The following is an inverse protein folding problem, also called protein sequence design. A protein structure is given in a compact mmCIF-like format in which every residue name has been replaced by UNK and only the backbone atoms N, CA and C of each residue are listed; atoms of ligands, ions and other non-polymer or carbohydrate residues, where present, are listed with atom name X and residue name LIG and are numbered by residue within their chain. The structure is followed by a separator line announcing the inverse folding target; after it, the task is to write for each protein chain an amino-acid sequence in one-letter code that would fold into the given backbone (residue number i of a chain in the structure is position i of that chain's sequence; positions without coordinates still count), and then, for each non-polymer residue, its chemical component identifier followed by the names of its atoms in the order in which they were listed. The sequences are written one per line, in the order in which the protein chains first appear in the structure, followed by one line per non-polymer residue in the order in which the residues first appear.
data_IF_983879337348
#
_entry.id   IF_983879337348
#
_cell.length_a   1.000
_cell.length_b   1.000
_cell.length_c   1.000
_cell.angle_alpha   90.00
_cell.angle_beta   90.00
_cell.angle_gamma   90.00
#
_symmetry.space_group_name_H-M   'P 1'
#
loop_
_entity.id
_entity.type
_entity.pdbx_description
1 polymer ?
#
# COMPACT_ATOMS: atom_id res chain seq x y z
N UNK A 1 3.39 -12.98 -0.45
CA UNK A 1 3.53 -12.48 -1.59
C UNK A 1 2.44 -12.77 -2.61
N UNK A 2 1.76 -13.53 -2.12
CA UNK A 2 1.03 -13.58 -3.45
C UNK A 2 -0.29 -12.74 -2.97
N UNK A 3 -0.76 -11.96 -1.39
CA UNK A 3 -1.50 -11.25 -1.25
C UNK A 3 -0.69 -9.53 -1.60
N UNK A 4 0.27 -9.20 -1.34
CA UNK A 4 0.61 -8.18 -2.12
C UNK A 4 0.19 -8.11 -3.97
N UNK A 5 0.12 -9.01 -4.50
CA UNK A 5 0.18 -9.08 -5.97
C UNK A 5 -1.62 -9.01 -6.25
N UNK A 6 -2.52 -9.59 -5.16
CA UNK A 6 -4.08 -9.55 -5.43
C UNK A 6 -4.47 -8.00 -4.97
N UNK A 7 -3.80 -7.38 -3.85
CA UNK A 7 -3.57 -6.04 -3.69
C UNK A 7 -3.06 -4.87 -4.71
N UNK A 8 -2.43 -4.96 -5.16
CA UNK A 8 -2.03 -4.59 -6.32
C UNK A 8 -2.92 -4.43 -7.54
N UNK A 9 -3.79 -5.71 -7.85
CA UNK A 9 -4.42 -6.19 -8.45
C UNK A 9 -5.83 -5.22 -8.31
N UNK A 10 -6.35 -5.08 -7.20
CA UNK A 10 -7.62 -4.50 -6.66
C UNK A 10 -7.27 -2.82 -6.67
N UNK A 11 -6.24 -2.69 -6.23
CA UNK A 11 -5.47 -1.23 -6.73
C UNK A 11 -6.20 -0.84 -8.25
N UNK A 12 -5.56 -1.51 -9.29
CA UNK A 12 -5.94 -1.15 -10.08
C UNK A 12 -7.23 -1.51 -10.99
N UNK A 13 -8.10 -2.08 -10.44
CA UNK A 13 -9.18 -2.80 -11.06
C UNK A 13 -10.14 -2.34 -10.45
N UNK A 14 -10.26 -2.14 -9.21
CA UNK A 14 -11.35 -1.86 -8.13
C UNK A 14 -11.12 -0.38 -7.52
N UNK A 15 -10.01 0.35 -7.15
CA UNK A 15 -9.98 1.60 -6.61
C UNK A 15 -9.89 2.58 -7.42
N UNK A 16 -8.94 2.12 -8.54
CA UNK A 16 -8.43 3.43 -9.81
C UNK A 16 -8.58 2.62 -11.05
N UNK A 17 -9.58 2.25 -11.50
CA UNK A 17 -9.84 1.55 -12.79
C UNK A 17 -9.52 2.74 -13.63
N UNK A 18 -10.20 3.94 -13.93
CA UNK A 18 -9.97 4.78 -14.54
C UNK A 18 -8.49 5.75 -14.91
N UNK A 19 -7.75 5.47 -13.78
CA UNK A 19 -6.48 6.10 -13.37
C UNK A 19 -5.38 5.29 -14.74
N UNK A 20 -5.17 6.40 -15.54
CA UNK A 20 -4.07 6.05 -16.38
C UNK A 20 -2.92 5.84 -15.78
N UNK A 21 -1.86 6.11 -14.93
CA UNK A 21 -0.89 5.79 -13.95
C UNK A 21 -1.61 5.74 -12.42
N UNK A 22 -0.87 5.15 -11.61
CA UNK A 22 -1.08 4.88 -10.28
C UNK A 22 0.26 5.34 -9.80
N UNK A 23 0.53 6.29 -8.89
CA UNK A 23 1.56 7.01 -8.44
C UNK A 23 1.87 5.61 -6.87
N UNK A 24 2.62 4.90 -6.72
CA UNK A 24 2.34 3.81 -5.51
C UNK A 24 3.37 4.67 -4.66
N UNK A 25 3.75 5.20 -3.47
CA UNK A 25 4.10 4.98 -2.35
C UNK A 25 4.86 3.94 -1.60
N UNK A 26 5.61 3.76 -1.03
CA UNK A 26 6.20 1.87 -0.60
C UNK A 26 7.34 2.42 0.16
N UNK A 27 7.23 1.50 1.51
CA UNK A 27 8.26 2.18 2.41
C UNK A 27 9.29 0.70 1.82
N UNK A 28 10.75 1.46 1.80
CA UNK A 28 12.05 0.30 1.32
C UNK A 28 11.85 -0.47 2.19
N UNK A 29 10.89 -1.07 2.51
CA UNK A 29 11.78 -2.87 2.90
C UNK A 29 11.46 -3.99 1.92
N UNK A 30 12.88 -4.56 1.73
CA UNK A 30 12.99 -5.53 0.87
C UNK A 30 11.44 -6.83 0.48
N UNK A 31 10.52 -6.67 1.24
CA UNK A 31 9.34 -7.48 1.42
C UNK A 31 8.35 -7.30 0.18
N UNK A 32 7.59 -6.19 -0.34
CA UNK A 32 7.70 -6.55 -1.72
C UNK A 32 7.78 -5.99 -3.09
N UNK A 33 7.65 -6.53 -3.39
CA UNK A 33 8.34 -7.04 -5.50
C UNK A 33 7.30 -7.39 -5.92
N UNK A 34 7.23 -6.22 -7.66
CA UNK A 34 6.58 -6.76 -8.38
C UNK A 34 7.16 -8.18 -8.85
N UNK A 35 7.52 -8.64 -9.05
CA UNK A 35 8.20 -10.03 -9.04
C UNK A 35 6.77 -11.44 -8.78
N UNK A 36 6.05 -10.58 -7.67
CA UNK A 36 5.25 -11.27 -7.29
C UNK A 36 4.14 -11.03 -7.93
N UNK A 37 4.07 -10.63 -8.68
CA UNK A 37 2.59 -10.23 -10.15
C UNK A 37 2.76 -11.66 -11.29
N UNK A 38 3.99 -11.62 -11.31
CA UNK A 38 4.32 -12.80 -12.24
C UNK A 38 4.54 -14.34 -11.60
N UNK A 39 4.27 -14.66 -10.29
CA UNK A 39 4.08 -15.67 -9.51
C UNK A 39 2.55 -15.98 -9.42
N UNK A 40 1.71 -14.78 -9.21
CA UNK A 40 0.18 -15.30 -8.96
C UNK A 40 -0.44 -14.73 -9.90
N UNK A 41 -0.10 -14.40 -11.00
CA UNK A 41 -0.87 -14.04 -12.14
C UNK A 41 0.21 -14.28 -13.59
N UNK A 42 -1.17 -14.81 -14.70
CA UNK A 42 -0.26 -15.18 -16.20
C UNK A 42 0.82 -13.83 -16.83
N UNK A 43 1.34 -14.09 -17.42
CA UNK A 43 2.59 -12.96 -17.58
C UNK A 43 1.77 -11.46 -18.02
N UNK A 44 0.94 -12.08 -19.08
CA UNK A 44 -0.07 -10.50 -19.54
C UNK A 44 -0.65 -9.67 -18.69
N UNK A 45 -1.35 -10.49 -17.59
CA UNK A 45 -1.83 -9.69 -16.64
C UNK A 45 -1.05 -9.21 -15.60
N UNK A 46 0.19 -9.64 -15.26
CA UNK A 46 1.38 -9.28 -14.49
C UNK A 46 1.50 -7.76 -15.51
N UNK A 47 1.62 -8.16 -16.67
CA UNK A 47 2.20 -7.02 -17.13
C UNK A 47 1.27 -5.59 -17.13
N UNK A 48 -0.09 -5.67 -17.30
CA UNK A 48 -1.24 -5.23 -17.36
C UNK A 48 -0.89 -4.19 -15.94
N UNK A 49 -1.08 -4.98 -14.85
CA UNK A 49 -0.83 -4.03 -13.74
C UNK A 49 0.13 -3.37 -13.20
N UNK A 50 1.64 -3.94 -14.02
CA UNK A 50 2.59 -3.25 -13.97
C UNK A 50 2.89 -2.19 -14.49
N UNK A 51 2.25 -2.08 -15.69
CA UNK A 51 2.15 -0.89 -16.61
C UNK A 51 1.27 -0.14 -15.87
N UNK A 52 0.72 0.19 -15.06
CA UNK A 52 -0.22 1.15 -14.43
C UNK A 52 0.37 1.63 -13.30
N UNK A 53 1.13 1.38 -12.77
CA UNK A 53 2.01 1.50 -11.38
C UNK A 53 3.34 2.18 -11.75
N UNK A 54 3.91 3.26 -11.27
CA UNK A 54 5.06 3.57 -10.87
C UNK A 54 5.01 3.91 -9.29
N UNK A 55 6.27 3.45 -8.82
CA UNK A 55 6.86 3.22 -7.55
C UNK A 55 8.08 4.03 -7.09
N UNK A 56 7.47 4.52 -6.13
CA UNK A 56 8.10 5.76 -5.28
C UNK A 56 8.85 4.85 -3.81
N UNK A 57 9.66 4.53 -3.34
CA UNK A 57 10.29 4.52 -2.23
C UNK A 57 10.66 5.64 -1.21
N UNK A 58 9.74 5.40 -0.15
CA UNK A 58 11.05 5.97 1.00
C UNK A 58 12.16 5.95 1.30
N UNK A 59 12.68 6.94 1.79
CA UNK A 59 14.26 6.95 1.94
C UNK A 59 14.26 6.10 2.92
N UNK A 60 15.97 5.16 2.87
CA UNK A 60 15.84 3.96 3.66
C UNK A 60 15.83 3.77 5.21
N UNK A 61 15.99 5.56 5.93
CA UNK A 61 15.56 5.85 7.01
C UNK A 61 15.05 7.23 7.24
N UNK A 62 14.15 7.15 6.55
CA UNK A 62 12.87 8.37 6.42
C UNK A 62 11.72 7.43 6.94
N UNK A 63 11.42 6.61 7.97
CA UNK A 63 10.29 6.58 8.15
C UNK A 63 9.21 7.31 9.15
N UNK A 64 9.76 8.26 8.95
CA UNK A 64 8.92 9.68 9.79
C UNK A 64 8.30 10.41 8.23
N UNK A 65 8.86 9.77 7.51
CA UNK A 65 7.94 10.15 5.86
C UNK A 65 6.66 8.92 5.41
N UNK A 66 6.89 8.21 6.33
CA UNK A 66 6.10 6.88 5.82
C UNK A 66 4.62 7.06 5.97
N UNK A 67 3.90 7.33 5.31
CA UNK A 67 2.07 8.12 5.88
C UNK A 67 1.30 6.81 6.00
N UNK A 68 2.26 6.10 6.16
CA UNK A 68 1.14 4.48 6.96
C UNK A 68 1.90 4.77 8.01
N UNK A 69 3.04 4.89 8.71
CA UNK A 69 3.29 4.57 10.22
C UNK A 69 2.86 6.13 10.68
N UNK A 70 2.66 7.36 10.28
CA UNK A 70 1.89 8.05 10.66
C UNK A 70 0.23 7.98 11.00
N UNK A 71 -0.26 7.24 9.81
CA UNK A 71 -1.72 6.96 10.13
C UNK A 71 -1.97 6.24 11.23
N UNK A 72 -0.96 5.25 11.45
CA UNK A 72 -0.78 4.46 12.87
C UNK A 72 -0.92 4.94 13.58
N UNK A 73 -0.27 5.69 13.43
CA UNK A 73 0.07 6.37 14.81
C UNK A 73 -0.53 7.57 15.57
N UNK A 74 -1.28 7.78 14.96
CA UNK A 74 -2.93 8.51 14.96
C UNK A 74 -4.04 7.44 15.18
N UNK A 75 -4.51 6.17 14.82
CA UNK A 75 -4.90 5.01 14.99
C UNK A 75 -4.42 5.28 16.60
N UNK A 76 -3.11 4.93 17.15
CA UNK A 76 -2.72 4.50 17.99
C UNK A 76 -3.31 5.40 19.12
N UNK A 77 -3.13 6.54 19.31
CA UNK A 77 -3.42 7.98 19.95
C UNK A 77 -4.77 7.92 20.05
N UNK A 78 -5.68 7.56 18.58
CA UNK A 78 -7.24 8.06 19.18
C UNK A 78 -7.79 6.64 19.92
N UNK A 79 -6.98 5.40 19.59
CA UNK A 79 -7.99 4.42 20.42
C UNK A 79 -7.23 3.37 21.43
N UNK A 80 -6.28 3.82 21.53
CA UNK A 80 -5.32 3.40 22.60
C UNK A 80 -5.01 4.13 24.01
N UNK A 81 -5.87 5.67 23.76
CA UNK A 81 -5.89 6.35 25.29
C UNK A 81 -7.15 5.89 25.97
N UNK A 82 -7.04 5.75 27.21
CA UNK A 82 -8.07 5.33 28.07
C UNK A 82 -9.18 6.24 28.24
N UNK A 83 -8.89 7.79 27.69
CA UNK A 83 -9.64 8.87 28.43
C UNK A 83 -10.87 8.93 27.16
N UNK A 84 -10.78 8.15 26.35
CA UNK A 84 -11.66 8.44 24.97
C UNK A 84 -13.12 7.13 25.11
N UNK A 85 -13.18 6.59 25.89
CA UNK A 85 -14.11 5.53 26.12
C UNK A 85 -15.04 5.43 27.53
N UNK A 86 -14.96 7.19 27.65
CA UNK A 86 -15.73 7.89 28.79
C UNK A 86 -16.71 8.86 28.31
N UNK A 87 -16.72 8.74 27.50
CA UNK A 87 -17.55 10.16 26.56
C UNK A 87 -17.96 10.34 25.62
N UNK A 88 -18.45 8.88 24.81
CA UNK A 88 -19.41 8.94 23.94
C UNK A 88 -20.80 9.06 24.76
N UNK A 89 -21.45 8.99 24.24
CA UNK A 89 -23.04 9.39 24.65
C UNK A 89 -23.69 7.86 24.28
#
# INVERSE_FOLDING_TARGET
MIDFAHCMRDLVDVHFPEAAVIVLVMDNLNTHKLVSLYEAFPPEEARRIISKLEIHYTPKHGSWLNMAEIELSVLQRQWLRPEFLISLP
#
